data_IF_385083087044
#
_entry.id   IF_385083087044
#
_cell.length_a   1.000
_cell.length_b   1.000
_cell.length_c   1.000
_cell.angle_alpha   90.00
_cell.angle_beta   90.00
_cell.angle_gamma   90.00
#
_symmetry.space_group_name_H-M   'P 1'
#
loop_
_entity.id
_entity.type
_entity.pdbx_description
1 polymer ?
#
# COMPACT_ATOMS: atom_id res chain seq x y z
N UNK A 1 -19.60 1.40 -17.00
CA UNK A 1 -19.01 0.39 -16.83
C UNK A 1 -18.32 0.63 -15.51
N UNK A 2 -18.34 0.02 -14.35
CA UNK A 2 -17.30 0.39 -13.19
C UNK A 2 -16.23 -1.22 -13.58
N UNK A 3 -15.09 -0.64 -13.93
CA UNK A 3 -13.70 -1.12 -13.19
C UNK A 3 -13.87 -1.51 -11.88
N UNK A 4 -14.18 -2.38 -11.58
CA UNK A 4 -13.75 -3.23 -10.06
C UNK A 4 -12.51 -3.38 -10.21
N UNK A 5 -11.50 -2.50 -9.42
CA UNK A 5 -9.99 -2.50 -9.50
C UNK A 5 -9.77 -4.15 -9.40
N UNK A 6 -9.09 -5.03 -9.52
CA UNK A 6 -8.82 -6.37 -9.05
C UNK A 6 -8.13 -5.88 -7.46
N UNK A 7 -9.02 -6.69 -6.36
CA UNK A 7 -8.72 -6.41 -5.30
C UNK A 7 -7.47 -7.25 -5.22
N UNK A 8 -6.63 -6.79 -5.32
CA UNK A 8 -4.89 -7.37 -5.33
C UNK A 8 -4.08 -7.96 -4.15
N UNK A 9 -4.49 -6.39 -3.41
CA UNK A 9 -3.87 -6.36 -2.07
C UNK A 9 -4.80 -6.02 -1.25
N UNK A 10 -4.00 -6.27 0.44
CA UNK A 10 -5.03 -6.04 1.63
C UNK A 10 -3.92 -5.39 2.41
N UNK A 11 -4.49 -4.29 3.24
CA UNK A 11 -3.84 -3.94 3.93
C UNK A 11 -3.84 -4.27 5.58
N UNK A 12 -2.52 -5.06 6.13
CA UNK A 12 -2.64 -5.43 7.73
C UNK A 12 -1.42 -5.10 8.49
N UNK A 13 -2.16 -3.82 9.16
CA UNK A 13 -0.74 -2.77 10.18
C UNK A 13 -0.45 -4.04 11.37
N UNK A 14 0.86 -3.89 11.55
CA UNK A 14 0.88 -4.48 13.14
C UNK A 14 2.41 -3.26 13.42
N UNK A 15 2.40 -3.31 14.98
CA UNK A 15 3.43 -2.54 15.36
C UNK A 15 4.47 -2.61 14.64
N UNK A 16 5.42 -3.32 14.00
CA UNK A 16 6.34 -3.45 13.62
C UNK A 16 5.95 -2.99 12.19
N UNK A 17 5.26 -2.53 11.34
CA UNK A 17 5.22 -2.40 10.10
C UNK A 17 4.02 -2.48 9.03
N UNK A 18 3.56 -1.85 8.37
CA UNK A 18 2.54 -1.83 7.56
C UNK A 18 2.61 -2.99 6.37
N UNK A 19 2.02 -4.43 6.72
CA UNK A 19 2.08 -5.33 5.50
C UNK A 19 1.14 -4.81 4.62
N UNK A 20 1.51 -5.49 3.44
CA UNK A 20 0.65 -5.12 2.09
C UNK A 20 0.68 -6.49 1.97
N UNK A 21 -0.28 -7.15 2.05
CA UNK A 21 -0.49 -8.42 1.49
C UNK A 21 -1.30 -8.63 0.57
N UNK A 22 -0.26 -9.31 -0.67
CA UNK A 22 -0.28 -9.86 -2.11
C UNK A 22 -1.61 -11.11 -1.95
N UNK A 23 -2.92 -10.69 -2.86
CA UNK A 23 -4.03 -12.00 -3.03
C UNK A 23 -3.11 -12.85 -3.88
N UNK A 24 -2.33 -14.61 -3.58
CA UNK A 24 -2.09 -15.10 -4.71
C UNK A 24 -2.92 -15.57 -5.68
N UNK A 25 -4.07 -15.10 -6.07
CA UNK A 25 -5.29 -15.20 -7.02
C UNK A 25 -4.46 -14.51 -8.16
N UNK A 26 -3.97 -14.10 -7.69
CA UNK A 26 -3.29 -12.31 -8.97
C UNK A 26 -2.19 -12.27 -9.09
N UNK A 27 -0.97 -12.88 -8.45
CA UNK A 27 0.48 -12.87 -8.54
C UNK A 27 0.98 -14.06 -8.64
N UNK A 28 2.11 -14.54 -9.78
CA UNK A 28 2.99 -15.24 -9.31
C UNK A 28 4.10 -15.40 -8.34
N UNK A 29 4.37 -17.02 -7.96
CA UNK A 29 4.90 -17.44 -6.82
C UNK A 29 6.65 -16.71 -6.36
N UNK A 30 6.63 -16.24 -7.60
CA UNK A 30 8.16 -15.32 -7.30
C UNK A 30 8.40 -13.99 -7.94
N UNK A 31 7.47 -13.25 -7.75
CA UNK A 31 6.69 -11.79 -8.15
C UNK A 31 8.00 -10.71 -7.44
N UNK A 32 7.69 -11.45 -6.48
CA UNK A 32 8.81 -10.68 -5.18
C UNK A 32 10.37 -11.75 -4.99
N UNK A 33 10.34 -12.20 -5.64
CA UNK A 33 12.03 -12.96 -5.48
C UNK A 33 12.80 -11.81 -6.02
N UNK A 34 12.54 -11.23 -6.95
CA UNK A 34 14.03 -10.12 -7.77
C UNK A 34 13.44 -8.44 -7.00
N UNK A 35 14.28 -8.15 -5.78
CA UNK A 35 13.70 -6.91 -4.97
C UNK A 35 13.94 -5.75 -6.05
N UNK A 36 15.20 -6.38 -6.88
CA UNK A 36 15.69 -4.91 -7.85
C UNK A 36 14.04 -4.49 -8.82
N UNK A 37 13.22 -5.15 -9.00
CA UNK A 37 12.28 -4.90 -10.48
C UNK A 37 11.16 -4.55 -9.22
N UNK A 38 10.90 -4.59 -8.01
CA UNK A 38 9.68 -4.27 -7.41
C UNK A 38 10.10 -2.74 -6.80
N UNK A 39 9.28 -2.05 -7.13
CA UNK A 39 9.37 -0.35 -6.35
C UNK A 39 7.99 -0.23 -5.58
N UNK A 40 8.51 0.41 -4.36
CA UNK A 40 6.88 0.98 -3.44
C UNK A 40 7.81 2.67 -4.30
N UNK A 41 6.58 3.29 -4.11
CA UNK A 41 6.34 4.75 -3.78
C UNK A 41 5.16 5.17 -2.76
N UNK A 42 5.14 5.77 -2.25
CA UNK A 42 3.96 6.73 -1.68
C UNK A 42 3.47 8.16 -2.27
N UNK A 43 2.37 7.86 -2.99
CA UNK A 43 1.71 9.21 -3.45
C UNK A 43 1.03 9.89 -2.58
N UNK A 44 1.05 11.40 -2.50
CA UNK A 44 0.67 12.29 -1.22
C UNK A 44 -0.25 13.55 -1.87
N UNK A 45 -0.57 12.97 -3.37
CA UNK A 45 -1.43 14.15 -3.98
C UNK A 45 -3.14 14.46 -3.75
N UNK A 46 -3.46 12.99 -3.19
CA UNK A 46 -4.78 13.25 -2.85
C UNK A 46 -4.79 13.28 -1.23
N UNK A 47 -6.20 13.72 -0.37
CA UNK A 47 -6.10 13.60 1.32
C UNK A 47 -6.19 12.23 1.50
N UNK A 48 -5.97 11.14 0.70
CA UNK A 48 -6.05 9.29 0.93
C UNK A 48 -4.23 9.50 0.63
N UNK A 49 -3.16 9.08 0.94
CA UNK A 49 -2.16 8.66 0.51
C UNK A 49 -2.57 7.65 -0.38
N UNK A 50 -1.47 7.27 -1.34
CA UNK A 50 -1.55 5.83 -2.57
C UNK A 50 -0.28 5.25 -2.37
N UNK A 51 -0.22 4.05 -1.86
CA UNK A 51 1.19 3.11 -2.32
C UNK A 51 0.61 3.00 -4.15
N UNK A 52 1.95 3.02 -4.90
CA UNK A 52 1.99 3.10 -6.12
C UNK A 52 3.18 1.90 -6.33
N UNK A 53 3.06 0.75 -6.42
CA UNK A 53 3.74 -0.42 -6.78
C UNK A 53 4.04 -0.91 -7.42
N UNK A 54 5.04 -0.78 -8.52
CA UNK A 54 5.35 -1.84 -10.16
C UNK A 54 6.01 -2.56 -9.52
N UNK A 55 5.95 -3.53 -10.38
CA UNK A 55 6.69 -5.32 -10.59
C UNK A 55 7.81 -5.53 -11.44
N UNK A 56 7.89 -4.00 -12.10
CA UNK A 56 8.66 -4.27 -13.95
C UNK A 56 7.81 -5.29 -14.74
N UNK A 57 6.86 -5.95 -14.23
CA UNK A 57 5.79 -6.64 -14.98
C UNK A 57 4.32 -5.78 -15.45
N UNK A 58 4.34 -4.81 -16.13
CA UNK A 58 3.00 -3.88 -16.05
C UNK A 58 1.94 -4.79 -15.32
N UNK A 59 1.34 -5.77 -16.19
CA UNK A 59 0.19 -6.39 -15.52
C UNK A 59 0.34 -6.70 -13.74
N UNK A 60 1.34 -6.61 -13.10
CA UNK A 60 1.01 -6.93 -12.11
C UNK A 60 1.17 -5.38 -10.85
N UNK A 61 1.60 -4.24 -11.59
CA UNK A 61 1.27 -3.27 -11.14
C UNK A 61 0.14 -2.61 -10.47
N UNK A 62 0.28 -1.57 -9.16
CA UNK A 62 -1.01 -1.66 -8.80
C UNK A 62 -1.02 -0.51 -7.87
N UNK A 63 -2.34 0.51 -7.72
CA UNK A 63 -2.47 0.92 -6.62
C UNK A 63 -3.34 0.93 -5.86
N UNK A 64 -3.12 1.11 -4.16
CA UNK A 64 -3.78 1.31 -3.25
C UNK A 64 -3.79 2.50 -2.17
N UNK A 65 -4.72 2.67 -2.06
CA UNK A 65 -5.21 3.68 -1.20
C UNK A 65 -4.68 3.34 0.29
N UNK A 66 -4.33 4.20 0.97
CA UNK A 66 -3.98 4.11 2.35
C UNK A 66 -4.74 4.35 3.39
N UNK A 67 -5.58 3.84 3.13
CA UNK A 67 -6.95 4.44 4.47
C UNK A 67 -6.74 3.43 5.96
N UNK A 68 -5.61 4.57 6.38
CA UNK A 68 -5.49 4.25 8.02
C UNK A 68 -5.70 5.35 8.93
N UNK A 69 -6.26 4.69 10.24
CA UNK A 69 -7.18 5.17 11.39
C UNK A 69 -5.98 5.52 12.08
N UNK A 70 -5.78 6.61 12.46
CA UNK A 70 -4.79 7.38 13.68
C UNK A 70 -5.57 6.67 15.19
N UNK A 71 -6.90 5.93 14.94
CA UNK A 71 -7.05 5.12 15.84
C UNK A 71 -6.66 3.93 16.34
N UNK A 72 -6.05 3.66 15.30
CA UNK A 72 -5.27 2.24 15.42
C UNK A 72 -3.80 2.28 15.94
N UNK A 73 -4.28 1.22 17.25
CA UNK A 73 -2.62 1.44 17.82
C UNK A 73 -1.43 1.00 16.94
N UNK A 74 -1.78 -0.02 16.35
CA UNK A 74 -0.82 -0.85 15.44
C UNK A 74 -0.24 0.29 14.85
N UNK A 75 -0.51 1.17 13.76
CA UNK A 75 -0.33 2.57 12.79
C UNK A 75 0.38 3.34 13.92
N UNK A 76 -0.17 3.58 14.83
CA UNK A 76 0.33 4.85 15.25
C UNK A 76 1.98 4.81 15.95
N UNK A 77 2.12 2.99 16.93
CA UNK A 77 3.48 2.49 17.05
C UNK A 77 4.01 2.36 15.69
N UNK A 78 3.58 1.69 14.54
CA UNK A 78 4.45 1.85 13.51
C UNK A 78 4.93 3.09 13.16
N UNK A 79 4.43 4.19 12.78
CA UNK A 79 4.63 5.33 12.73
C UNK A 79 5.73 5.92 13.52
N UNK A 80 5.67 5.69 15.12
CA UNK A 80 6.61 6.35 15.76
C UNK A 80 7.77 5.41 16.08
N UNK A 81 8.05 4.50 14.84
CA UNK A 81 9.72 4.32 15.14
C UNK A 81 10.54 5.21 14.44
N UNK A 82 12.00 4.85 14.50
CA UNK A 82 12.94 5.32 13.84
C UNK A 82 12.79 5.51 12.64
N UNK A 83 12.68 3.72 11.44
CA UNK A 83 12.57 3.85 10.54
C UNK A 83 11.35 2.51 10.04
N UNK A 84 10.07 3.00 9.99
CA UNK A 84 9.13 2.47 9.74
C UNK A 84 9.25 1.62 8.18
N UNK A 85 8.49 0.35 8.30
CA UNK A 85 9.15 -0.58 6.88
C UNK A 85 7.48 -0.93 6.76
N UNK A 86 7.34 -0.94 4.87
CA UNK A 86 5.98 -1.37 4.64
C UNK A 86 6.86 -2.42 4.11
N UNK A 87 5.91 -3.79 4.00
CA UNK A 87 6.47 -5.15 3.64
C UNK A 87 5.40 -5.18 3.00
N UNK A 88 5.84 -5.92 1.44
CA UNK A 88 5.01 -6.38 0.67
C UNK A 88 5.05 -7.90 1.11
N UNK A 89 3.71 -8.80 1.16
CA UNK A 89 4.11 -10.09 1.86
C UNK A 89 3.33 -11.12 0.53
N UNK A 90 3.94 -11.68 0.50
CA UNK A 90 2.94 -13.17 -0.64
C UNK A 90 3.01 -14.66 0.21
N UNK A 91 1.80 -14.87 0.33
CA UNK A 91 2.16 -16.52 1.06
C UNK A 91 2.21 -17.70 -0.43
N UNK A 92 2.76 -18.58 0.05
CA UNK A 92 2.78 -19.77 -0.98
C UNK A 92 0.94 -20.35 -0.84
N UNK A 93 0.34 -20.54 -1.82
CA UNK A 93 -0.28 -21.02 -1.52
C UNK A 93 -0.21 -22.88 -1.33
N UNK A 94 0.74 -22.93 -1.79
CA UNK A 94 1.38 -24.51 -1.97
C UNK A 94 2.36 -25.45 -1.43
N UNK A 95 2.90 -24.45 -0.63
CA UNK A 95 4.05 -24.58 0.38
C UNK A 95 3.42 -23.88 1.23
N UNK A 96 2.56 -24.16 2.44
CA UNK A 96 2.13 -23.16 3.58
C UNK A 96 2.95 -22.99 4.44
N UNK A 97 4.11 -23.13 4.15
CA UNK A 97 5.48 -22.36 5.05
C UNK A 97 6.27 -21.09 4.58
N UNK A 98 5.98 -20.96 3.29
CA UNK A 98 7.01 -20.04 2.32
C UNK A 98 6.31 -18.66 2.56
N UNK A 99 6.72 -17.69 3.15
CA UNK A 99 6.26 -16.16 3.10
C UNK A 99 7.59 -15.52 2.11
N UNK A 100 6.92 -14.81 1.26
CA UNK A 100 7.93 -13.95 0.63
C UNK A 100 7.53 -12.80 0.78
N UNK A 101 8.86 -12.13 1.35
CA UNK A 101 8.65 -10.88 2.29
C UNK A 101 9.84 -9.56 1.68
N UNK A 102 8.58 -8.84 1.09
CA UNK A 102 10.22 -7.26 0.61
C UNK A 102 9.50 -6.20 1.33
N UNK A 103 10.50 -5.69 2.23
CA UNK A 103 10.58 -4.47 3.15
C UNK A 103 10.75 -3.68 2.42
N UNK A 104 9.98 -2.34 2.48
CA UNK A 104 10.49 -0.92 1.84
C UNK A 104 10.57 0.18 3.24
N UNK A 105 11.69 0.71 3.06
CA UNK A 105 11.69 1.82 4.63
C UNK A 105 11.50 2.69 4.13
N UNK A 106 10.70 3.64 4.85
CA UNK A 106 9.81 5.13 4.86
C UNK A 106 11.51 6.11 5.48
N UNK A 107 11.15 7.27 4.23
CA UNK A 107 12.33 8.08 5.06
C UNK A 107 11.61 9.19 5.85
N UNK A 108 12.55 9.57 7.04
CA UNK A 108 11.68 10.90 7.63
C UNK A 108 10.93 11.97 7.50
N UNK A 109 10.72 12.27 5.70
CA UNK A 109 9.93 12.91 4.91
C UNK A 109 8.64 12.37 4.78
N UNK A 110 8.66 11.19 4.23
CA UNK A 110 7.67 9.91 4.01
C UNK A 110 6.92 10.30 5.20
N UNK A 111 7.97 9.60 6.26
CA UNK A 111 7.10 8.93 7.42
C UNK A 111 5.88 10.31 7.60
N UNK A 112 6.32 11.35 7.85
CA UNK A 112 6.26 12.73 8.58
C UNK A 112 4.65 13.15 7.87
N UNK A 113 4.89 12.90 6.20
CA UNK A 113 3.70 13.29 5.47
C UNK A 113 3.08 12.52 5.44
N UNK A 114 2.91 11.09 5.37
CA UNK A 114 1.69 10.16 6.06
C UNK A 114 1.27 10.19 7.09
N UNK A 115 2.13 10.62 8.15
CA UNK A 115 1.42 11.13 9.80
C UNK A 115 0.32 12.32 9.69
N UNK A 116 0.88 12.57 8.71
CA UNK A 116 -0.13 14.25 8.62
C UNK A 116 -1.32 13.68 7.60
N UNK A 117 -1.36 13.04 6.98
CA UNK A 117 -2.00 12.58 5.84
C UNK A 117 -3.36 11.90 7.07
N UNK A 118 -2.76 10.45 7.27
CA UNK A 118 -3.75 9.75 8.51
C UNK A 118 -4.49 10.72 9.41
N UNK A 119 -3.53 11.74 9.97
CA UNK A 119 -4.65 12.68 11.10
C UNK A 119 -5.57 13.44 10.57
N UNK A 120 -5.08 14.13 9.31
CA UNK A 120 -6.66 14.48 7.79
C UNK A 120 -7.26 13.34 7.78
N UNK A 121 -6.95 12.38 7.57
CA UNK A 121 -7.94 11.46 7.20
C UNK A 121 -9.51 11.19 8.32
N UNK A 122 -8.53 11.23 9.77
CA UNK A 122 -9.70 11.43 10.75
C UNK A 122 -11.33 12.47 10.51
N UNK A 123 -10.62 13.00 10.23
CA UNK A 123 -11.53 14.46 10.10
C UNK A 123 -12.95 14.25 8.82
N UNK A 124 -12.77 13.41 8.01
CA UNK A 124 -13.36 13.12 6.87
C UNK A 124 -14.35 11.99 7.38
N UNK A 125 -15.84 12.33 6.95
CA UNK A 125 -16.75 10.95 7.22
C UNK A 125 -16.65 9.53 5.95
N UNK A 126 -16.69 8.78 6.55
CA UNK A 126 -16.84 7.04 5.84
C UNK A 126 -17.20 7.19 4.40
N UNK A 127 -18.11 8.04 4.03
CA UNK A 127 -18.56 8.50 2.96
C UNK A 127 -17.99 9.08 1.73
N UNK A 128 -16.96 10.57 2.29
CA UNK A 128 -16.48 11.12 2.13
C UNK A 128 -14.72 10.51 1.67
N UNK A 129 -14.54 9.79 2.32
CA UNK A 129 -13.17 8.85 2.37
C UNK A 129 -13.43 8.12 1.10
N UNK A 130 -14.60 7.31 0.92
CA UNK A 130 -15.28 6.64 -0.16
C UNK A 130 -15.37 7.09 -1.47
N UNK A 131 -15.65 8.46 -1.52
CA UNK A 131 -15.74 9.25 -2.98
C UNK A 131 -14.01 9.65 -3.13
N UNK A 132 -13.31 9.68 -2.62
CA UNK A 132 -11.93 9.77 -2.62
C UNK A 132 -11.31 8.77 -3.37
N UNK A 133 -11.68 7.46 -2.43
CA UNK A 133 -11.04 6.45 -2.92
C UNK A 133 -11.15 5.60 -4.58
N UNK A 134 -12.85 6.05 -4.63
CA UNK A 134 -13.50 6.64 -6.02
C UNK A 134 -12.56 7.00 -6.94
N UNK A 135 -11.83 8.52 -6.67
CA UNK A 135 -11.61 9.19 -7.52
C UNK A 135 -10.34 8.92 -7.77
N UNK A 136 -9.23 7.95 -6.58
CA UNK A 136 -8.20 7.26 -6.88
C UNK A 136 -7.94 6.72 -7.88
N UNK A 137 -9.16 6.01 -7.89
CA UNK A 137 -9.19 4.97 -8.85
C UNK A 137 -9.41 5.17 -10.29
N UNK A 138 -10.65 5.88 -10.48
CA UNK A 138 -10.91 6.68 -11.61
C UNK A 138 -9.80 7.10 -12.54
N UNK A 139 -8.84 7.68 -11.27
CA UNK A 139 -7.41 8.63 -11.60
C UNK A 139 -6.36 7.85 -11.66
N UNK A 140 -6.25 6.44 -12.01
CA UNK A 140 -5.70 5.10 -11.84
C UNK A 140 -4.07 5.04 -12.65
N UNK A 141 -4.39 5.68 -13.91
CA UNK A 141 -3.26 5.93 -15.17
C UNK A 141 -2.53 7.19 -14.65
N UNK A 142 -3.01 8.27 -13.69
CA UNK A 142 -1.74 9.19 -13.49
C UNK A 142 -0.78 8.95 -12.93
N UNK A 143 -1.46 7.39 -12.23
CA UNK A 143 0.21 7.06 -10.69
C UNK A 143 1.21 6.76 -11.42
N UNK A 144 0.71 5.89 -12.56
CA UNK A 144 1.89 5.78 -13.84
C UNK A 144 2.33 6.12 -14.75
N UNK A 145 1.95 7.02 -14.62
CA UNK A 145 2.46 8.45 -15.96
C UNK A 145 3.91 8.99 -15.31
N UNK A 146 4.52 9.47 -14.16
CA UNK A 146 5.47 9.69 -13.65
C UNK A 146 6.15 9.08 -13.83
N UNK A 147 6.81 9.08 -14.23
CA UNK A 147 8.75 7.86 -14.17
C UNK A 147 8.51 6.64 -16.14
#
# INVERSE_FOLDING_TARGET
>A
MQQSFPDAARLQPSSDALNIILKNTHFGDHILKDAKKVKLRIDFRYPIATAVIRFGEAYYDFILPLRLSYTNTAITDWLNQTSPSIKLVLADPVITDQLSILPFTLDENEREKLRVNIKEQADLSPLRLGEIENQIYADVNSFFRDH
#
